data_IF_465385291342
#
_entry.id   IF_465385291342
#
_cell.length_a   1.000
_cell.length_b   1.000
_cell.length_c   1.000
_cell.angle_alpha   90.00
_cell.angle_beta   90.00
_cell.angle_gamma   90.00
#
_symmetry.space_group_name_H-M   'P 1'
#
loop_
_entity.id
_entity.type
_entity.pdbx_description
1 polymer ?
#
# COMPACT_ATOMS: atom_id res chain seq x y z
N UNK A 1 -1.79 -0.67 -6.01
CA UNK A 1 -2.07 -0.60 -7.80
C UNK A 1 -0.85 -0.92 -8.58
N UNK A 2 0.22 -0.57 -8.49
CA UNK A 2 1.54 -1.16 -9.43
C UNK A 2 1.43 -2.59 -9.58
N UNK A 3 1.54 -3.63 -8.45
CA UNK A 3 1.77 -4.44 -7.98
C UNK A 3 0.43 -5.14 -8.91
N UNK A 4 -0.81 -4.86 -8.53
CA UNK A 4 -1.92 -5.38 -8.84
C UNK A 4 -2.14 -5.12 -10.16
N UNK A 5 -2.01 -4.00 -11.08
CA UNK A 5 -1.68 -4.19 -12.35
C UNK A 5 -0.46 -4.78 -12.86
N UNK A 6 0.19 -5.07 -12.68
CA UNK A 6 1.63 -6.16 -13.03
C UNK A 6 0.97 -7.06 -13.01
N UNK A 7 0.61 -7.95 -12.50
CA UNK A 7 -0.34 -9.49 -12.06
C UNK A 7 -1.21 -9.61 -12.93
N UNK A 8 -2.24 -8.69 -13.19
CA UNK A 8 -3.41 -8.81 -14.41
C UNK A 8 -3.25 -8.61 -15.85
N UNK A 9 -1.91 -7.78 -15.91
CA UNK A 9 -1.73 -7.24 -17.14
C UNK A 9 -0.35 -7.18 -18.07
N UNK A 10 0.75 -7.56 -17.08
CA UNK A 10 1.69 -8.50 -17.48
C UNK A 10 3.07 -7.33 -17.32
N UNK A 11 2.32 -5.89 -17.08
CA UNK A 11 3.41 -4.72 -17.44
C UNK A 11 3.76 -3.75 -15.85
N UNK A 12 4.54 -3.80 -14.97
CA UNK A 12 4.80 -2.95 -14.22
C UNK A 12 5.70 -1.85 -14.52
N UNK A 13 4.26 -0.47 -14.30
CA UNK A 13 4.39 0.75 -14.45
C UNK A 13 4.98 1.13 -12.77
N UNK A 14 5.93 2.29 -13.11
CA UNK A 14 6.10 3.09 -11.68
C UNK A 14 4.86 4.48 -11.90
N UNK A 15 4.04 4.72 -11.04
CA UNK A 15 2.67 5.26 -11.16
C UNK A 15 2.84 6.32 -10.46
N UNK A 16 2.51 7.29 -10.59
CA UNK A 16 2.66 8.92 -9.94
C UNK A 16 1.79 8.84 -8.35
N UNK A 17 2.77 8.96 -7.39
CA UNK A 17 2.08 9.53 -6.02
C UNK A 17 1.22 10.33 -5.74
N UNK A 18 2.05 11.21 -7.15
CA UNK A 18 1.56 13.21 -6.79
C UNK A 18 0.25 12.93 -7.09
N UNK A 19 -0.18 12.27 -7.90
CA UNK A 19 -1.59 12.18 -8.23
C UNK A 19 -2.42 12.36 -7.25
N UNK A 20 -2.17 11.34 -6.53
CA UNK A 20 -3.09 10.99 -5.35
C UNK A 20 -2.96 12.00 -4.01
N UNK A 21 -1.85 12.99 -4.42
CA UNK A 21 -1.60 13.65 -3.01
C UNK A 21 -2.43 14.46 -3.37
N UNK A 22 -2.23 15.61 -4.65
CA UNK A 22 -2.50 16.57 -5.51
C UNK A 22 -4.19 16.52 -5.55
N UNK A 23 -4.77 15.01 -5.78
CA UNK A 23 -6.48 15.41 -6.39
C UNK A 23 -7.26 14.12 -5.62
N UNK A 24 -7.08 13.88 -4.45
CA UNK A 24 -7.43 13.37 -3.93
C UNK A 24 -7.61 14.17 -2.82
N UNK A 25 -8.41 15.35 -2.12
CA UNK A 25 -9.32 15.73 -0.98
C UNK A 25 -9.56 15.01 0.43
N UNK A 26 -10.16 13.98 -0.13
CA UNK A 26 -10.84 13.12 1.14
C UNK A 26 -9.40 12.30 2.05
N UNK A 27 -8.11 12.63 1.08
CA UNK A 27 -6.93 11.45 1.66
C UNK A 27 -6.00 12.93 2.34
N UNK A 28 -6.10 13.86 2.49
CA UNK A 28 -5.66 14.95 3.14
C UNK A 28 -4.26 15.26 2.92
N UNK A 29 -3.60 15.00 1.57
CA UNK A 29 -2.37 14.77 0.89
C UNK A 29 -1.49 14.52 2.05
N UNK A 30 -0.31 15.69 2.21
CA UNK A 30 0.65 14.84 2.98
C UNK A 30 0.49 15.34 5.00
N UNK A 31 -0.99 15.74 4.85
CA UNK A 31 -1.69 15.27 6.76
C UNK A 31 -2.03 13.95 6.61
N UNK A 32 -1.81 13.16 5.98
CA UNK A 32 -2.14 11.64 6.44
C UNK A 32 -3.16 11.52 5.31
N UNK A 33 -3.66 10.41 5.22
CA UNK A 33 -4.66 10.05 4.55
C UNK A 33 -5.32 8.06 4.41
N UNK A 34 -5.93 8.00 4.05
CA UNK A 34 -6.70 6.21 4.29
C UNK A 34 -6.31 5.93 2.59
N UNK A 35 -6.23 4.53 2.13
CA UNK A 35 -5.87 4.09 1.04
C UNK A 35 -7.06 4.44 0.54
N UNK A 36 -8.25 4.05 0.72
CA UNK A 36 -9.36 3.36 0.25
C UNK A 36 -9.69 4.90 -0.08
N UNK A 37 -9.57 5.89 0.76
CA UNK A 37 -10.41 7.47 0.51
C UNK A 37 -9.52 7.84 -0.72
N UNK A 38 -8.30 7.85 -0.80
CA UNK A 38 -7.52 7.96 -1.77
C UNK A 38 -7.73 7.40 -3.29
N UNK A 39 -8.05 5.91 -3.30
CA UNK A 39 -8.59 5.04 -4.64
C UNK A 39 -10.15 5.65 -4.57
N UNK A 40 -10.72 5.18 -4.17
CA UNK A 40 -12.18 6.09 -4.32
C UNK A 40 -12.31 7.19 -4.97
N UNK A 41 -11.66 7.99 -4.69
CA UNK A 41 -12.07 9.37 -5.02
C UNK A 41 -11.11 9.35 -6.41
N UNK A 42 -9.63 8.59 -6.72
CA UNK A 42 -9.69 9.10 -8.01
C UNK A 42 -10.57 7.86 -8.72
N UNK A 43 -11.31 6.95 -8.30
CA UNK A 43 -12.42 6.46 -9.16
C UNK A 43 -13.15 7.07 -9.51
N UNK A 44 -13.88 7.77 -8.94
CA UNK A 44 -15.20 8.83 -9.03
C UNK A 44 -14.51 10.02 -9.85
N UNK A 45 -13.28 10.86 -9.53
CA UNK A 45 -13.27 11.92 -10.40
C UNK A 45 -12.24 11.72 -11.46
N UNK A 46 -11.50 10.40 -11.64
CA UNK A 46 -10.40 10.33 -12.74
C UNK A 46 -10.61 9.02 -13.50
N UNK A 47 -11.69 8.82 -13.37
CA UNK A 47 -12.58 7.18 -14.03
C UNK A 47 -11.46 5.74 -13.21
N UNK A 48 -10.98 6.00 -12.22
CA UNK A 48 -9.96 5.16 -11.71
C UNK A 48 -8.09 5.15 -11.99
N UNK A 49 -7.96 6.51 -13.48
CA UNK A 49 -6.77 6.27 -14.32
C UNK A 49 -5.97 6.84 -13.58
N UNK A 50 -4.82 6.54 -13.57
CA UNK A 50 -3.53 7.02 -12.95
C UNK A 50 -2.61 7.10 -14.27
N UNK A 51 -1.62 8.40 -13.71
CA UNK A 51 -0.15 9.00 -15.17
C UNK A 51 0.58 8.18 -14.16
N UNK A 52 2.13 8.05 -15.25
CA UNK A 52 3.16 7.26 -14.83
C UNK A 52 4.24 8.26 -14.11
N UNK A 53 4.90 8.05 -13.26
CA UNK A 53 5.99 9.20 -11.97
C UNK A 53 6.33 9.94 -12.98
N UNK A 54 7.04 9.59 -14.28
CA UNK A 54 7.75 10.59 -15.01
C UNK A 54 6.33 11.83 -15.27
N UNK A 55 5.76 11.56 -15.76
CA UNK A 55 4.45 12.43 -15.93
C UNK A 55 4.16 13.84 -15.20
N UNK A 56 4.18 12.88 -14.30
CA UNK A 56 3.75 13.65 -12.57
C UNK A 56 4.93 12.88 -11.81
N UNK A 57 5.47 13.97 -11.42
CA UNK A 57 6.83 13.55 -10.55
C UNK A 57 6.07 14.01 -8.96
N UNK A 58 6.52 12.82 -8.01
CA UNK A 58 6.70 12.89 -6.71
C UNK A 58 7.33 14.36 -5.88
N UNK A 59 6.59 15.61 -5.57
CA UNK A 59 7.33 16.49 -4.99
C UNK A 59 7.79 16.60 -3.37
N UNK A 60 6.99 15.35 -2.82
CA UNK A 60 6.62 15.56 -1.81
C UNK A 60 6.10 16.67 -1.07
N UNK A 61 5.43 17.57 -1.16
CA UNK A 61 4.24 17.98 -0.74
C UNK A 61 3.55 18.53 -1.47
N UNK A 62 1.94 19.28 -1.02
CA UNK A 62 0.87 18.94 -1.59
C UNK A 62 0.11 19.82 -2.89
N UNK A 63 0.47 20.04 -3.59
CA UNK A 63 0.39 21.19 -4.46
C UNK A 63 -1.10 21.97 -4.44
N UNK A 64 -1.00 23.25 -4.99
CA UNK A 64 -3.01 23.85 -4.69
C UNK A 64 -3.79 23.35 -5.87
N UNK A 65 -3.02 22.52 -6.82
CA UNK A 65 -3.43 22.81 -8.36
C UNK A 65 -3.02 20.81 -8.55
N UNK A 66 -4.36 20.03 -9.28
CA UNK A 66 -4.31 18.62 -8.93
C UNK A 66 -3.81 18.81 -11.09
N UNK A 67 -2.85 18.12 -11.19
CA UNK A 67 -2.25 18.12 -12.89
C UNK A 67 -2.66 16.62 -13.22
N UNK A 68 -3.76 16.13 -13.15
CA UNK A 68 -3.95 14.96 -13.64
C UNK A 68 -4.60 15.23 -14.87
N UNK A 69 -3.58 14.39 -16.16
CA UNK A 69 -4.11 13.62 -17.46
C UNK A 69 -4.31 12.78 -17.87
N UNK A 70 -5.62 12.55 -18.15
CA UNK A 70 -6.19 11.51 -18.58
C UNK A 70 -5.86 10.79 -19.94
N UNK A 71 -5.16 12.15 -20.56
CA UNK A 71 -4.68 11.46 -21.92
C UNK A 71 -3.03 10.75 -21.80
N UNK A 72 -2.59 10.97 -20.43
CA UNK A 72 -1.27 10.48 -20.09
C UNK A 72 -1.77 8.89 -18.90
N UNK A 73 -2.65 8.59 -18.85
CA UNK A 73 -3.06 7.44 -17.69
C UNK A 73 -2.94 6.23 -18.75
N UNK A 74 -1.98 5.35 -18.08
CA UNK A 74 -1.43 4.12 -18.50
C UNK A 74 -2.43 2.98 -17.34
N UNK A 75 -2.76 2.68 -16.57
CA UNK A 75 -3.29 2.15 -15.94
C UNK A 75 -4.76 2.77 -14.74
N UNK A 76 -5.35 1.49 -15.08
CA UNK A 76 -6.41 2.15 -14.00
C UNK A 76 -7.42 1.08 -12.98
N UNK A 77 -8.25 1.71 -12.40
CA UNK A 77 -8.92 0.17 -11.07
C UNK A 77 -10.19 0.99 -11.63
N UNK A 78 -10.96 -0.29 -11.39
CA UNK A 78 -12.52 0.12 -11.29
C UNK A 78 -13.37 -0.53 -10.37
N UNK A 79 -12.13 -1.09 -9.78
CA UNK A 79 -12.98 -1.39 -8.39
C UNK A 79 -12.10 -1.66 -7.23
N UNK A 80 -12.62 -1.36 -5.71
CA UNK A 80 -11.96 -1.70 -4.73
C UNK A 80 -12.79 -2.42 -3.45
N UNK A 81 -11.80 -2.69 -2.75
CA UNK A 81 -12.89 -3.61 -1.63
C UNK A 81 -11.69 -3.28 -0.40
N UNK A 82 -12.83 -3.04 0.93
CA UNK A 82 -12.31 -3.38 1.98
C UNK A 82 -12.39 -4.17 3.05
N UNK A 83 -11.41 -4.91 3.85
CA UNK A 83 -11.32 -5.79 4.60
C UNK A 83 -11.07 -5.32 5.93
N UNK A 84 -11.27 -6.43 7.51
CA UNK A 84 -10.99 -5.61 8.37
C UNK A 84 -10.84 -7.07 9.30
N UNK A 85 -10.07 -8.20 8.41
CA UNK A 85 -9.68 -9.14 9.69
C UNK A 85 -8.80 -9.89 8.61
N UNK A 86 -7.50 -10.23 9.46
CA UNK A 86 -6.56 -10.94 8.34
C UNK A 86 -6.13 -12.02 7.73
N UNK A 87 -7.53 -12.52 8.45
CA UNK A 87 -8.07 -14.16 7.33
C UNK A 87 -8.32 -13.42 6.08
N UNK A 88 -8.97 -12.17 5.83
CA UNK A 88 -8.85 -12.07 4.37
C UNK A 88 -7.56 -11.34 3.63
N UNK A 89 -6.92 -11.04 4.34
CA UNK A 89 -5.71 -10.69 3.75
C UNK A 89 -4.95 -11.75 2.83
N UNK A 90 -4.71 -12.83 3.35
CA UNK A 90 -3.82 -14.27 2.36
C UNK A 90 -5.04 -13.92 1.18
N UNK A 91 -6.42 -14.37 1.44
CA UNK A 91 -7.08 -14.82 0.35
C UNK A 91 -7.24 -13.64 -0.97
N UNK A 92 -7.37 -11.93 -0.22
CA UNK A 92 -6.98 -10.82 -1.51
C UNK A 92 -5.41 -10.79 -1.85
N UNK A 93 -4.43 -11.45 -1.15
CA UNK A 93 -3.06 -10.96 -2.00
C UNK A 93 -3.03 -12.11 -3.10
N UNK A 94 -3.90 -13.54 -2.26
CA UNK A 94 -3.58 -14.84 -3.01
C UNK A 94 -4.39 -14.44 -4.72
N UNK A 95 -5.40 -13.78 -4.79
CA UNK A 95 -6.53 -13.56 -5.50
C UNK A 95 -6.40 -12.29 -6.39
N UNK A 96 -5.78 -11.29 -5.94
CA UNK A 96 -5.82 -9.89 -6.48
C UNK A 96 -4.22 -9.40 -6.03
N UNK A 97 -3.24 -9.86 -5.89
CA UNK A 97 -2.07 -9.61 -6.18
C UNK A 97 -1.89 -8.59 -4.71
N UNK A 98 -0.28 -7.75 -5.12
CA UNK A 98 -0.54 -6.84 -3.54
C UNK A 98 -1.39 -6.12 -3.24
N UNK A 99 -1.46 -5.99 -1.85
CA UNK A 99 -2.78 -5.17 -1.29
C UNK A 99 -2.29 -3.81 -0.33
N UNK A 100 -2.83 -3.28 0.26
CA UNK A 100 -2.59 -2.10 0.66
C UNK A 100 -3.42 -2.09 2.32
N UNK A 101 -2.35 -1.78 3.42
CA UNK A 101 -2.98 -2.10 4.61
C UNK A 101 -2.09 -1.35 5.40
N UNK A 102 -3.24 -1.02 6.03
CA UNK A 102 -2.81 -0.07 7.53
C UNK A 102 -1.84 -1.13 8.66
N UNK A 103 -0.64 -0.50 9.21
CA UNK A 103 0.51 -0.86 10.19
C UNK A 103 0.75 0.22 11.61
N UNK A 104 0.50 0.00 12.96
CA UNK A 104 0.83 0.45 13.74
C UNK A 104 3.02 0.59 13.38
N UNK A 105 3.18 1.73 12.97
CA UNK A 105 4.81 1.41 13.11
C UNK A 105 5.75 2.00 14.29
N UNK A 106 5.11 2.66 15.14
CA UNK A 106 5.33 3.82 16.46
C UNK A 106 6.94 2.78 16.99
N UNK A 107 6.78 1.92 17.00
CA UNK A 107 8.14 0.62 17.67
C UNK A 107 9.62 1.24 17.00
N UNK A 108 10.52 1.20 18.05
CA UNK A 108 11.58 1.51 17.85
C UNK A 108 12.27 0.20 17.13
N UNK A 109 11.89 -0.83 17.03
CA UNK A 109 12.20 -2.05 16.77
C UNK A 109 11.64 -2.34 15.49
N UNK A 110 10.49 -1.68 14.46
CA UNK A 110 10.27 -1.53 13.66
C UNK A 110 11.30 -0.31 12.61
N UNK A 111 11.34 0.76 13.69
CA UNK A 111 12.01 2.10 12.91
C UNK A 111 13.75 1.46 12.51
N UNK A 112 14.21 0.52 13.29
CA UNK A 112 15.64 0.05 13.03
C UNK A 112 15.50 -1.59 12.64
N UNK A 113 14.31 -1.98 11.55
CA UNK A 113 14.34 -3.46 11.10
C UNK A 113 15.40 -3.98 10.14
N UNK A 114 16.29 -4.49 10.16
CA UNK A 114 17.03 -4.64 9.19
C UNK A 114 16.66 -6.46 8.25
N UNK A 115 16.52 -7.36 9.46
CA UNK A 115 16.05 -8.57 8.50
C UNK A 115 15.22 -9.15 9.78
N UNK A 116 14.71 -10.84 9.68
CA UNK A 116 14.36 -11.30 10.21
C UNK A 116 12.38 -11.30 10.37
N UNK A 117 11.97 -12.11 11.16
CA UNK A 117 10.30 -11.84 11.09
C UNK A 117 10.48 -10.81 12.21
N UNK A 118 9.65 -10.55 11.92
CA UNK A 118 9.54 -9.04 13.02
C UNK A 118 8.26 -9.53 13.77
N UNK A 119 8.14 -9.49 14.82
CA UNK A 119 7.20 -10.36 16.12
C UNK A 119 6.55 -9.31 16.76
N UNK A 120 6.30 -7.34 16.29
CA UNK A 120 5.69 -6.48 16.49
C UNK A 120 5.41 -6.41 18.10
N UNK A 121 6.67 -6.93 19.11
CA UNK A 121 6.87 -6.82 20.04
C UNK A 121 7.14 -5.19 20.55
N UNK A 122 7.01 -4.60 20.13
CA UNK A 122 6.93 -2.74 20.33
C UNK A 122 5.84 -2.40 19.57
N UNK A 123 5.00 -3.01 18.94
CA UNK A 123 3.99 -2.33 18.35
C UNK A 123 2.81 -2.87 19.38
N UNK A 124 1.76 -1.78 18.99
CA UNK A 124 0.05 -1.66 19.36
C UNK A 124 -0.39 -1.73 17.77
N UNK A 125 -1.86 -2.20 17.98
CA UNK A 125 -3.04 -1.87 16.86
C UNK A 125 -3.23 -0.72 16.76
N UNK A 126 -2.96 0.45 16.91
CA UNK A 126 -2.98 2.18 16.79
C UNK A 126 -2.19 1.89 15.21
N UNK A 127 -2.92 1.98 14.25
CA UNK A 127 -2.42 1.78 12.60
C UNK A 127 -2.21 3.19 12.54
N UNK A 128 -1.02 3.83 11.86
CA UNK A 128 -0.20 4.92 11.66
C UNK A 128 0.53 5.05 10.50
N UNK A 129 0.73 4.05 10.09
CA UNK A 129 1.02 3.91 8.74
C UNK A 129 0.63 2.88 7.87
N UNK A 130 0.72 3.34 6.65
CA UNK A 130 -0.06 2.46 5.17
C UNK A 130 1.36 2.10 4.49
N UNK A 131 1.62 1.16 4.40
CA UNK A 131 2.03 -0.09 3.32
C UNK A 131 1.64 -1.39 2.37
N UNK A 132 1.85 -2.03 1.47
CA UNK A 132 1.52 -2.95 0.87
C UNK A 132 2.13 -4.54 1.27
N UNK A 133 1.10 -5.49 1.87
CA UNK A 133 1.38 -6.84 1.61
C UNK A 133 1.82 -6.56 0.42
N UNK A 134 2.62 -7.85 -0.93
CA UNK A 134 2.92 -8.44 -1.22
C UNK A 134 3.06 -9.38 -1.52
N UNK A 135 3.34 -10.46 -0.68
CA UNK A 135 3.32 -11.88 -0.54
C UNK A 135 3.08 -12.23 1.18
N UNK A 136 3.76 -13.55 1.16
CA UNK A 136 3.49 -14.10 2.87
C UNK A 136 4.61 -15.75 2.01
N UNK A 137 4.86 -16.26 3.59
CA UNK A 137 5.70 -17.20 3.35
C UNK A 137 5.29 -17.61 4.61
N UNK A 138 6.66 -19.10 4.99
CA UNK A 138 6.98 -19.91 5.86
C UNK A 138 8.43 -20.14 6.20
N UNK A 139 8.99 -19.71 7.53
CA UNK A 139 10.42 -19.79 7.61
C UNK A 139 10.52 -20.72 8.99
N UNK A 140 10.95 -22.09 8.80
CA UNK A 140 10.79 -23.34 9.57
C UNK A 140 9.57 -23.55 10.51
N UNK A 141 8.19 -23.43 9.57
CA UNK A 141 6.85 -23.31 10.59
C UNK A 141 6.67 -22.02 11.05
N UNK A 142 7.34 -20.99 11.06
CA UNK A 142 6.50 -19.70 11.52
C UNK A 142 6.15 -19.00 10.00
N UNK A 143 5.32 -18.79 10.03
CA UNK A 143 4.50 -18.04 9.11
C UNK A 143 4.73 -16.32 9.04
N UNK A 144 5.02 -16.00 7.81
CA UNK A 144 4.85 -14.41 7.95
C UNK A 144 4.60 -13.97 6.35
N UNK A 145 4.17 -12.27 7.02
CA UNK A 145 3.68 -11.81 5.69
C UNK A 145 5.21 -11.04 5.12
N UNK A 146 5.11 -10.86 3.72
CA UNK A 146 6.39 -9.88 3.13
C UNK A 146 5.75 -8.49 2.79
N UNK A 147 5.64 -7.52 3.26
CA UNK A 147 5.53 -6.37 3.08
C UNK A 147 6.45 -5.08 2.41
N UNK A 148 6.11 -4.25 1.52
CA UNK A 148 6.70 -3.70 1.13
C UNK A 148 6.42 -2.04 1.79
N UNK A 149 7.64 -1.60 2.06
CA UNK A 149 7.57 -0.26 3.00
C UNK A 149 8.09 1.06 1.55
N UNK A 150 7.86 2.23 2.00
CA UNK A 150 8.09 3.59 1.22
C UNK A 150 9.36 4.18 2.03
N UNK A 151 10.36 3.84 2.43
CA UNK A 151 11.47 4.68 3.31
C UNK A 151 12.47 4.42 2.06
N UNK A 152 12.54 3.99 1.44
CA UNK A 152 13.92 3.58 0.42
C UNK A 152 14.47 2.48 0.75
N UNK A 153 15.25 1.63 0.20
CA UNK A 153 15.88 0.35 -0.27
C UNK A 153 17.00 0.19 1.39
N UNK A 154 17.42 1.23 1.34
CA UNK A 154 18.00 1.01 3.06
C UNK A 154 17.40 0.82 4.09
N UNK A 155 16.17 1.12 4.20
CA UNK A 155 15.77 0.47 5.42
C UNK A 155 15.33 -0.73 4.89
N UNK A 156 15.35 -2.00 6.78
CA UNK A 156 14.87 -3.33 6.31
C UNK A 156 15.84 -3.77 5.32
N UNK A 157 15.07 -5.06 4.89
CA UNK A 157 15.77 -5.91 3.63
C UNK A 157 15.09 -5.46 2.59
N UNK A 158 16.07 -4.92 2.08
CA UNK A 158 15.74 -3.97 0.56
C UNK A 158 14.93 -2.85 0.51
N UNK A 159 13.91 -2.53 1.62
CA UNK A 159 12.45 -1.60 1.71
C UNK A 159 11.42 -2.65 2.06
N UNK A 160 11.88 -3.91 2.55
CA UNK A 160 10.58 -4.84 2.69
C UNK A 160 10.82 -5.05 4.20
N UNK A 161 9.72 -5.66 4.86
CA UNK A 161 9.99 -6.30 6.37
C UNK A 161 9.24 -7.62 6.25
N UNK A 162 9.58 -8.61 6.63
CA UNK A 162 8.72 -9.89 7.13
C UNK A 162 8.15 -10.05 8.50
N UNK A 163 6.85 -9.43 8.43
CA UNK A 163 5.83 -9.55 9.57
C UNK A 163 5.13 -11.06 9.91
N UNK A 164 4.87 -11.45 11.58
CA UNK A 164 4.62 -12.52 11.95
C UNK A 164 2.88 -12.59 11.25
N UNK A 165 2.89 -13.81 11.02
CA UNK A 165 1.69 -13.96 10.23
C UNK A 165 0.55 -14.47 11.76
N UNK A 166 -0.71 -14.63 11.54
CA UNK A 166 -1.62 -14.87 12.30
C UNK A 166 -2.33 -14.55 13.27
N UNK A 167 -1.16 -13.44 13.57
CA UNK A 167 -1.51 -13.22 15.17
C UNK A 167 -2.07 -11.73 15.08
N UNK A 168 -2.36 -10.79 14.33
CA UNK A 168 -2.66 -9.32 13.91
C UNK A 168 -1.49 -8.63 14.19
N UNK A 169 -0.65 -9.20 13.89
CA UNK A 169 0.52 -7.99 14.62
C UNK A 169 0.55 -6.35 14.03
N UNK A 170 0.68 -5.63 14.80
CA UNK A 170 0.55 -4.40 14.56
C UNK A 170 -0.42 -3.85 14.23
N UNK A 171 -1.51 -4.88 14.24
CA UNK A 171 -2.96 -4.48 13.51
C UNK A 171 -3.10 -4.62 11.90
N UNK A 172 -2.40 -5.37 11.37
CA UNK A 172 -2.23 -5.64 10.10
C UNK A 172 -3.56 -6.26 9.50
N UNK A 173 -4.66 -6.57 10.46
CA UNK A 173 -5.77 -7.18 9.88
C UNK A 173 -7.12 -5.84 9.36
N UNK A 174 -6.72 -4.68 10.37
CA UNK A 174 -7.38 -3.51 10.87
C UNK A 174 -8.01 -2.87 9.34
N UNK A 175 -7.19 -2.62 8.68
CA UNK A 175 -7.37 -1.76 7.41
C UNK A 175 -6.92 -2.30 5.90
N UNK A 176 -7.59 -3.17 5.40
CA UNK A 176 -7.06 -3.87 4.36
C UNK A 176 -7.85 -3.15 3.15
N UNK A 177 -7.10 -2.76 2.04
CA UNK A 177 -7.72 -2.19 0.81
C UNK A 177 -7.12 -2.91 -0.42
N UNK A 178 -7.92 -3.61 -0.89
CA UNK A 178 -7.80 -4.78 -1.75
C UNK A 178 -7.91 -4.24 -2.88
N UNK A 179 -7.28 -4.18 -4.00
CA UNK A 179 -8.10 -3.28 -5.84
C UNK A 179 -8.44 -5.05 -6.12
N UNK A 180 -9.96 -4.82 -6.61
CA UNK A 180 -10.74 -5.89 -7.05
C UNK A 180 -10.94 -5.85 -8.21
N UNK A 181 -11.11 -4.69 -9.08
CA UNK A 181 -11.16 -4.50 -10.02
C UNK A 181 -9.84 -3.89 -11.35
N UNK A 182 -9.84 -3.97 -12.08
CA UNK A 182 -9.14 -3.72 -12.90
C UNK A 182 -9.14 -3.48 -14.61
#
# INVERSE_FOLDING_TARGET
MEGAWAVANGVLYKLSEQNLVDCTTTALGCSGGLAELGLDQARRTQDGKFMLEEDYPYLAYQQRVCNFDATKAVAHITDITMYRDEKDLMGVVATYGPTSIGIDASGSLFSFYSSGIYDGSDCQKQQNHAVATVGYGDENGVPYWIVKNSWGKEWGDQGYIRMLRDVDVCGIGVTITGITGL
#
